data_IF_357249997222
#
_entry.id   IF_357249997222
#
_cell.length_a   1.000
_cell.length_b   1.000
_cell.length_c   1.000
_cell.angle_alpha   90.00
_cell.angle_beta   90.00
_cell.angle_gamma   90.00
#
_symmetry.space_group_name_H-M   'P 1'
#
loop_
_entity.id
_entity.type
_entity.pdbx_description
1 polymer ?
#
# COMPACT_ATOMS: atom_id res chain seq x y z
N UNK A 1 18.12 64.61 -18.21
CA UNK A 1 17.76 63.19 -18.27
C UNK A 1 16.73 62.90 -19.29
N UNK A 2 17.00 61.92 -20.53
CA UNK A 2 16.03 61.85 -21.42
C UNK A 2 15.46 59.88 -20.97
N UNK A 3 14.10 59.60 -21.49
CA UNK A 3 13.29 58.75 -20.78
C UNK A 3 13.66 57.68 -22.60
N UNK A 4 14.13 56.29 -22.63
CA UNK A 4 14.39 56.58 -23.96
C UNK A 4 12.93 55.55 -24.59
N UNK A 5 12.72 55.41 -25.78
CA UNK A 5 11.66 55.38 -26.89
C UNK A 5 11.37 53.78 -26.63
N UNK A 6 10.06 53.58 -26.60
CA UNK A 6 9.39 52.30 -26.57
C UNK A 6 9.91 51.80 -27.56
N UNK A 7 10.39 50.01 -27.25
CA UNK A 7 10.74 49.46 -28.30
C UNK A 7 9.77 48.59 -29.04
N UNK A 8 9.22 48.33 -30.30
CA UNK A 8 8.68 47.57 -31.19
C UNK A 8 8.15 45.96 -30.29
N UNK A 9 6.75 45.99 -30.45
CA UNK A 9 6.29 44.48 -29.80
C UNK A 9 6.87 43.67 -31.11
N UNK A 10 7.38 42.08 -30.53
CA UNK A 10 7.44 40.88 -32.28
C UNK A 10 6.28 40.71 -32.74
N UNK A 11 6.12 40.13 -33.25
CA UNK A 11 4.27 39.09 -33.78
C UNK A 11 4.30 37.87 -32.77
N UNK A 12 3.03 37.28 -32.73
CA UNK A 12 2.64 36.73 -32.03
C UNK A 12 3.36 34.87 -32.89
N UNK A 13 4.52 34.13 -32.17
CA UNK A 13 5.05 32.91 -32.64
C UNK A 13 4.13 32.12 -32.77
N UNK A 14 3.00 31.70 -34.22
CA UNK A 14 2.15 31.03 -34.34
C UNK A 14 2.63 29.45 -33.58
N UNK A 15 1.42 29.16 -32.52
CA UNK A 15 1.17 27.98 -31.82
C UNK A 15 1.31 26.98 -32.90
N UNK A 16 2.00 26.25 -33.69
CA UNK A 16 1.88 24.74 -34.56
C UNK A 16 1.46 24.03 -33.29
N UNK A 17 -0.21 23.49 -33.26
CA UNK A 17 -0.01 22.65 -32.73
C UNK A 17 0.59 21.03 -32.62
N UNK A 18 0.80 21.14 -31.41
CA UNK A 18 1.56 19.37 -31.35
C UNK A 18 0.34 18.07 -31.66
N UNK A 19 0.38 17.43 -32.42
CA UNK A 19 -0.59 16.13 -32.54
C UNK A 19 -0.57 15.80 -31.33
N UNK A 20 -1.89 15.96 -30.34
CA UNK A 20 -2.45 14.97 -29.47
C UNK A 20 -2.31 13.92 -29.79
N UNK A 21 -1.48 13.11 -30.25
CA UNK A 21 -1.79 10.85 -30.61
C UNK A 21 -2.59 11.18 -29.02
N UNK A 22 -3.44 10.60 -28.97
CA UNK A 22 -4.18 9.98 -28.01
C UNK A 22 -3.58 8.89 -26.91
N UNK A 23 -3.03 9.19 -26.16
CA UNK A 23 -2.44 8.31 -25.28
C UNK A 23 -3.65 7.19 -24.77
N UNK A 24 -3.33 6.69 -25.13
CA UNK A 24 -3.89 4.95 -24.56
C UNK A 24 -2.97 5.08 -23.14
N UNK A 25 -4.02 5.88 -22.17
CA UNK A 25 -3.61 6.09 -20.88
C UNK A 25 -3.37 4.31 -20.23
N UNK A 26 -1.85 4.27 -19.90
CA UNK A 26 -1.55 3.31 -19.80
C UNK A 26 -2.07 2.81 -17.90
N UNK A 27 -2.53 1.31 -17.75
CA UNK A 27 -3.27 1.73 -16.40
C UNK A 27 -2.34 1.52 -15.58
N UNK A 28 -2.49 2.63 -15.00
CA UNK A 28 -1.83 2.71 -13.59
C UNK A 28 -1.50 1.99 -12.02
N UNK A 29 -0.91 0.46 -12.32
CA UNK A 29 -1.12 -0.72 -11.31
C UNK A 29 -0.21 -0.21 -10.32
N UNK A 30 -0.39 -0.32 -8.91
CA UNK A 30 0.14 -0.57 -7.80
C UNK A 30 0.20 -2.06 -6.84
N UNK A 31 1.17 -1.78 -5.66
CA UNK A 31 1.12 -3.00 -4.73
C UNK A 31 0.83 -2.63 -3.60
N UNK A 32 0.17 -2.78 -2.92
CA UNK A 32 0.50 -2.48 -1.71
C UNK A 32 0.76 -3.81 -0.68
N UNK A 33 2.21 -3.97 -0.61
CA UNK A 33 2.66 -5.08 -0.07
C UNK A 33 2.40 -5.35 1.60
N UNK A 34 2.51 -6.36 2.65
CA UNK A 34 2.26 -6.95 3.51
C UNK A 34 2.14 -8.33 3.94
N UNK A 35 2.23 -8.56 5.35
CA UNK A 35 2.10 -9.76 6.10
C UNK A 35 0.99 -9.69 6.36
N UNK A 36 0.26 -8.89 6.62
CA UNK A 36 -1.21 -8.55 7.48
C UNK A 36 -1.96 -9.83 7.82
N UNK A 37 -1.32 -9.74 8.60
CA UNK A 37 -1.60 -10.89 10.10
C UNK A 37 -2.18 -10.52 11.15
N UNK A 38 -3.00 -10.07 11.69
CA UNK A 38 -4.30 -9.49 10.62
C UNK A 38 -4.20 -7.98 9.93
N UNK A 39 -4.72 -7.96 8.62
CA UNK A 39 -5.05 -6.55 8.40
C UNK A 39 -5.48 -5.71 9.76
N UNK A 40 -5.54 -4.64 9.26
CA UNK A 40 -5.57 -3.80 10.36
C UNK A 40 -6.32 -2.18 10.22
N UNK A 41 -7.01 -1.16 10.40
CA UNK A 41 -7.70 0.00 9.87
C UNK A 41 -6.88 0.35 9.29
N UNK A 42 -5.33 0.65 10.19
CA UNK A 42 -4.07 1.40 9.55
C UNK A 42 -3.79 0.80 8.57
N UNK A 43 -4.25 -0.24 7.86
CA UNK A 43 -3.53 -1.17 6.13
C UNK A 43 -4.60 -0.36 5.33
N UNK A 44 -5.74 -0.33 5.78
CA UNK A 44 -7.03 -0.52 5.00
C UNK A 44 -7.36 1.31 4.47
N UNK A 45 -6.73 2.38 5.26
CA UNK A 45 -6.41 3.46 5.10
C UNK A 45 -5.39 3.87 4.18
N UNK A 46 -4.30 3.38 3.61
CA UNK A 46 -3.29 3.16 2.65
C UNK A 46 -3.72 2.40 1.46
N UNK A 47 -4.42 1.75 1.58
CA UNK A 47 -5.25 0.64 0.99
C UNK A 47 -6.27 1.64 0.03
N UNK A 48 -7.27 2.10 0.47
CA UNK A 48 -8.00 2.99 0.29
C UNK A 48 -7.53 4.18 -0.22
N UNK A 49 -6.69 4.65 0.16
CA UNK A 49 -5.62 5.77 -0.55
C UNK A 49 -5.51 5.44 -1.75
N UNK A 50 -4.72 4.48 -2.03
CA UNK A 50 -4.22 3.62 -3.40
C UNK A 50 -4.89 3.89 -4.24
N UNK A 51 -6.32 3.60 -4.26
CA UNK A 51 -7.45 3.28 -4.84
C UNK A 51 -8.08 4.04 -5.50
N UNK A 52 -8.20 5.23 -4.74
CA UNK A 52 -8.40 7.02 -5.45
C UNK A 52 -7.36 6.78 -6.19
N UNK A 53 -6.18 7.10 -6.35
CA UNK A 53 -5.10 6.93 -6.83
C UNK A 53 -4.51 6.04 -8.85
N UNK A 54 -4.57 5.01 -8.19
CA UNK A 54 -4.47 3.51 -8.89
C UNK A 54 -5.63 3.39 -9.96
N UNK A 55 -5.47 2.86 -10.90
CA UNK A 55 -6.55 2.06 -11.56
C UNK A 55 -6.78 0.83 -11.29
N UNK A 56 -5.63 -0.17 -10.96
CA UNK A 56 -5.81 -1.38 -10.33
C UNK A 56 -4.45 -1.21 -8.89
N UNK A 57 -5.43 -1.37 -8.03
CA UNK A 57 -4.36 -1.80 -6.80
C UNK A 57 -4.16 -3.17 -6.40
N UNK A 58 -2.99 -4.16 -6.26
CA UNK A 58 -3.15 -5.16 -5.50
C UNK A 58 -2.26 -5.31 -4.54
N UNK A 59 -3.45 -5.90 -3.49
CA UNK A 59 -2.81 -6.07 -1.67
C UNK A 59 -2.14 -7.35 -2.26
N UNK A 60 -0.65 -7.36 -2.19
CA UNK A 60 0.25 -8.31 -1.64
C UNK A 60 0.58 -9.08 -0.94
N UNK A 61 0.61 -10.05 -0.29
CA UNK A 61 0.29 -11.08 0.64
C UNK A 61 1.76 -11.75 0.80
N UNK A 62 2.80 -11.27 1.57
CA UNK A 62 4.19 -12.23 1.51
C UNK A 62 3.85 -13.52 1.95
N UNK A 63 4.04 -14.90 1.82
CA UNK A 63 4.08 -16.04 1.87
C UNK A 63 5.50 -16.27 2.90
N UNK A 64 5.42 -16.22 4.02
CA UNK A 64 6.77 -16.16 4.32
C UNK A 64 6.83 -17.68 5.20
N UNK A 65 7.21 -18.55 4.74
CA UNK A 65 7.61 -20.26 5.45
C UNK A 65 8.11 -20.05 6.46
N UNK A 66 9.02 -19.60 6.63
CA UNK A 66 9.92 -19.34 8.47
C UNK A 66 9.22 -18.86 9.34
N UNK A 67 8.01 -18.28 9.42
CA UNK A 67 7.72 -17.56 10.40
C UNK A 67 5.83 -18.10 10.38
N UNK A 68 5.32 -19.07 11.69
CA UNK A 68 4.19 -19.21 11.56
C UNK A 68 3.31 -18.24 12.20
N UNK A 69 2.87 -17.37 10.95
CA UNK A 69 1.60 -16.06 11.61
C UNK A 69 0.36 -16.81 12.04
N UNK A 70 -0.47 -16.24 12.73
CA UNK A 70 -1.70 -16.38 13.27
C UNK A 70 -2.50 -16.78 12.54
N UNK A 71 -2.56 -15.76 11.50
CA UNK A 71 -3.75 -16.52 10.32
C UNK A 71 -2.38 -17.21 9.47
N UNK A 72 -2.94 -17.99 8.32
CA UNK A 72 -2.39 -18.93 7.00
C UNK A 72 -2.54 -17.50 6.19
N UNK A 73 -2.27 -18.06 4.74
CA UNK A 73 -2.05 -17.47 4.05
C UNK A 73 -3.20 -16.59 3.18
N UNK A 74 -3.94 -17.95 3.20
CA UNK A 74 -5.15 -18.13 2.95
C UNK A 74 -6.43 -17.17 3.85
N UNK A 75 -6.31 -17.08 4.79
CA UNK A 75 -7.47 -16.53 5.80
C UNK A 75 -7.35 -15.00 5.68
N UNK A 76 -5.66 -14.18 5.98
CA UNK A 76 -5.75 -13.54 5.46
C UNK A 76 -5.84 -12.74 4.20
N UNK A 77 -5.79 -13.62 3.32
CA UNK A 77 -6.21 -12.93 2.12
C UNK A 77 -7.65 -12.95 1.99
N UNK A 78 -8.16 -14.03 2.67
CA UNK A 78 -10.22 -13.80 2.52
C UNK A 78 -10.34 -12.66 3.33
N UNK A 79 -9.72 -11.77 4.62
CA UNK A 79 -9.78 -11.23 5.30
C UNK A 79 -9.72 -9.85 4.68
N UNK A 80 -8.84 -10.03 3.67
CA UNK A 80 -8.30 -8.56 2.95
C UNK A 80 -9.60 -8.43 1.71
N UNK A 81 -9.83 -9.63 1.10
CA UNK A 81 -11.05 -9.75 0.15
C UNK A 81 -12.27 -9.14 1.01
N UNK A 82 -12.77 -9.64 1.92
CA UNK A 82 -13.74 -9.26 2.35
C UNK A 82 -13.94 -7.20 2.91
N UNK A 83 -12.94 -6.98 3.87
CA UNK A 83 -12.48 -6.10 3.83
C UNK A 83 -12.55 -4.73 2.83
N UNK A 84 -11.96 -5.36 1.88
CA UNK A 84 -11.74 -4.47 0.61
C UNK A 84 -13.08 -4.74 -0.56
N UNK A 85 -13.91 -5.57 -0.19
CA UNK A 85 -15.29 -5.47 -1.55
C UNK A 85 -15.36 -4.44 -1.77
N UNK A 86 -15.84 -3.17 -1.12
CA UNK A 86 -16.11 -2.64 -1.87
C UNK A 86 -15.34 -1.49 -2.62
N UNK A 87 -14.33 -1.97 -2.88
CA UNK A 87 -13.33 -1.07 -3.18
C UNK A 87 -13.55 -1.74 -4.68
N UNK A 88 -14.07 -1.56 -5.79
CA UNK A 88 -13.82 -2.00 -7.11
C UNK A 88 -12.74 -2.50 -8.35
N UNK A 89 -11.69 -1.66 -7.70
CA UNK A 89 -10.08 -1.43 -8.28
C UNK A 89 -9.09 -2.56 -7.60
N UNK A 90 -9.53 -3.25 -6.62
CA UNK A 90 -8.37 -3.42 -5.74
C UNK A 90 -8.73 -5.33 -5.55
N UNK A 91 -7.48 -5.81 -5.74
CA UNK A 91 -7.28 -7.08 -5.81
C UNK A 91 -6.49 -8.03 -5.05
N UNK A 92 -6.38 -8.54 -4.53
CA UNK A 92 -6.07 -9.70 -3.17
C UNK A 92 -4.97 -10.59 -4.32
N UNK A 93 -3.66 -10.82 -4.00
CA UNK A 93 -2.98 -11.91 -4.48
C UNK A 93 -1.93 -11.80 -3.23
N UNK A 94 -1.30 -13.25 -3.45
CA UNK A 94 0.25 -13.63 -2.56
C UNK A 94 1.40 -14.20 -3.26
N UNK A 95 2.17 -13.69 -2.92
CA UNK A 95 3.41 -14.11 -3.41
C UNK A 95 4.84 -14.46 -2.19
N UNK A 96 5.22 -15.02 -3.32
CA UNK A 96 6.68 -16.01 -2.37
C UNK A 96 8.16 -15.48 -3.34
N UNK A 97 9.10 -15.23 -2.21
CA UNK A 97 10.29 -14.05 -2.67
C UNK A 97 10.60 -13.10 -2.67
N UNK A 98 11.22 -12.33 -3.92
CA UNK A 98 11.55 -11.47 -3.54
C UNK A 98 9.98 -10.27 -4.23
N UNK A 99 9.73 -9.19 -3.41
CA UNK A 99 8.71 -8.34 -3.68
C UNK A 99 8.83 -7.84 -5.51
N UNK A 100 10.02 -7.40 -5.39
CA UNK A 100 10.53 -6.97 -7.00
C UNK A 100 10.56 -7.57 -8.24
N UNK A 101 10.22 -9.26 -7.61
CA UNK A 101 10.73 -10.18 -8.63
C UNK A 101 9.02 -10.69 -9.31
N UNK A 102 8.13 -10.29 -8.05
CA UNK A 102 6.40 -10.46 -8.20
C UNK A 102 5.94 -9.56 -9.27
N UNK A 103 6.83 -8.01 -8.73
CA UNK A 103 6.15 -6.78 -9.40
C UNK A 103 6.86 -7.00 -11.04
N UNK A 104 7.73 -7.10 -11.65
CA UNK A 104 8.45 -7.45 -12.66
C UNK A 104 7.57 -8.32 -13.50
N UNK A 105 6.77 -9.71 -12.91
CA UNK A 105 6.15 -10.76 -13.37
C UNK A 105 4.79 -10.78 -13.92
N UNK A 106 4.07 -9.53 -12.61
CA UNK A 106 3.24 -8.63 -12.73
C UNK A 106 3.08 -7.23 -13.93
N UNK A 107 4.16 -6.64 -13.91
CA UNK A 107 4.09 -5.91 -14.82
C UNK A 107 3.76 -4.52 -13.98
N UNK A 108 4.15 -4.77 -12.43
CA UNK A 108 3.32 -3.58 -11.47
C UNK A 108 5.09 -2.75 -11.42
N UNK A 109 4.78 -1.05 -11.58
CA UNK A 109 5.62 -0.34 -11.35
C UNK A 109 5.93 0.51 -10.01
N UNK A 110 4.74 0.10 -9.59
CA UNK A 110 4.98 1.28 -8.10
C UNK A 110 4.49 0.02 -6.85
N UNK A 111 5.33 -0.21 -6.03
CA UNK A 111 4.87 -0.41 -4.56
C UNK A 111 4.66 0.83 -3.31
N UNK A 112 3.35 0.81 -3.05
CA UNK A 112 3.03 1.70 -2.27
C UNK A 112 2.67 0.91 -0.43
N UNK A 113 3.37 2.41 0.25
CA UNK A 113 3.57 1.63 1.14
C UNK A 113 3.42 3.31 2.49
N UNK A 114 2.30 2.26 4.26
CA UNK A 114 2.14 3.81 4.67
C UNK A 114 3.57 3.71 5.23
N UNK A 115 3.95 4.96 6.16
CA UNK A 115 5.31 5.64 7.12
C UNK A 115 4.21 5.72 8.30
N UNK A 116 4.54 4.79 9.63
CA UNK A 116 3.60 5.67 10.63
C UNK A 116 4.58 6.53 12.04
N UNK A 117 5.48 6.19 11.80
CA UNK A 117 6.72 6.51 12.71
C UNK A 117 8.18 6.99 12.07
N UNK A 118 9.07 8.23 11.67
CA UNK A 118 10.31 7.99 11.95
C UNK A 118 11.37 6.76 11.67
N UNK A 119 10.84 6.30 12.67
CA UNK A 119 11.62 4.49 13.27
C UNK A 119 11.18 3.87 12.02
N UNK A 120 9.98 3.74 11.20
CA UNK A 120 9.98 3.27 10.19
C UNK A 120 10.67 3.52 8.69
N UNK A 121 11.10 4.70 8.91
CA UNK A 121 11.47 5.18 7.71
C UNK A 121 12.61 4.96 7.20
N UNK A 122 13.70 5.01 8.14
CA UNK A 122 15.13 4.35 7.74
C UNK A 122 15.26 3.06 6.95
N UNK A 123 14.27 2.09 7.31
CA UNK A 123 14.23 0.36 7.28
C UNK A 123 13.41 0.86 6.01
N UNK A 124 12.67 1.59 5.72
CA UNK A 124 11.38 1.34 4.66
C UNK A 124 12.50 2.44 3.52
N UNK A 125 12.91 3.38 3.53
CA UNK A 125 13.76 4.41 3.03
C UNK A 125 15.09 3.14 2.14
N UNK A 126 15.79 2.14 3.08
CA UNK A 126 16.92 1.67 2.40
C UNK A 126 16.50 0.63 1.26
N UNK A 127 15.28 -0.19 2.25
CA UNK A 127 14.45 -0.83 1.00
C UNK A 127 14.13 -0.81 -0.23
N UNK A 128 13.29 0.78 -0.46
CA UNK A 128 12.98 1.35 -1.97
C UNK A 128 14.30 1.62 -2.56
N UNK A 129 15.04 2.25 -1.72
CA UNK A 129 16.34 2.22 -2.78
C UNK A 129 16.89 1.05 -3.44
N UNK A 130 16.87 -0.19 -1.99
CA UNK A 130 17.16 -1.57 -2.81
C UNK A 130 16.67 -1.71 -3.62
N UNK A 131 15.31 -1.92 -4.38
CA UNK A 131 14.30 -2.28 -4.84
C UNK A 131 14.20 -1.41 -6.23
N UNK A 132 14.31 -0.56 -5.87
CA UNK A 132 14.65 0.74 -7.49
C UNK A 132 15.98 0.07 -7.83
N UNK A 133 16.82 -0.11 -7.25
CA UNK A 133 18.60 -0.97 -7.80
C UNK A 133 17.93 -1.85 -8.54
N UNK A 134 17.36 -2.79 -8.03
CA UNK A 134 17.28 -4.20 -8.59
C UNK A 134 16.68 -3.94 -9.98
N UNK A 135 15.36 -3.33 -9.90
CA UNK A 135 14.36 -3.48 -10.63
C UNK A 135 13.30 -2.32 -11.05
N UNK A 136 14.06 -1.40 -11.11
CA UNK A 136 13.31 -0.22 -11.11
C UNK A 136 11.90 0.07 -10.61
N UNK A 137 11.08 -0.81 -9.97
CA UNK A 137 10.09 -0.62 -9.02
C UNK A 137 10.28 0.63 -8.19
N UNK A 138 9.29 1.60 -8.31
CA UNK A 138 9.46 2.76 -7.47
C UNK A 138 8.31 2.57 -6.47
N UNK A 139 8.78 2.77 -4.93
CA UNK A 139 7.95 2.95 -4.05
C UNK A 139 7.56 4.17 -3.49
N UNK A 140 6.32 4.44 -3.48
CA UNK A 140 5.32 5.82 -2.66
C UNK A 140 5.44 5.44 -1.47
N UNK A 141 5.82 6.28 -0.51
CA UNK A 141 5.33 6.27 1.00
C UNK A 141 4.24 7.56 1.01
N UNK A 142 3.19 6.94 1.97
CA UNK A 142 1.95 7.58 2.44
C UNK A 142 2.43 7.85 4.10
N UNK A 143 1.92 8.63 3.80
CA UNK A 143 1.72 9.35 5.88
C UNK A 143 0.41 8.45 6.57
N UNK A 144 0.82 7.92 7.50
CA UNK A 144 -0.74 6.99 8.06
C UNK A 144 -1.15 8.28 8.78
N UNK A 145 -3.16 7.72 8.43
CA UNK A 145 -3.50 9.02 9.43
C UNK A 145 -3.09 8.89 10.96
N UNK A 146 -2.69 9.86 11.96
CA UNK A 146 -2.34 9.91 12.84
C UNK A 146 -2.91 8.67 14.16
N UNK A 147 -4.40 9.16 13.79
CA UNK A 147 -5.41 7.63 14.49
C UNK A 147 -4.59 6.34 14.59
N UNK A 148 -4.05 6.08 13.53
CA UNK A 148 -3.31 5.19 13.03
C UNK A 148 -1.82 4.76 13.25
N UNK A 149 -1.27 5.65 14.06
CA UNK A 149 0.09 5.84 13.59
C UNK A 149 1.11 4.81 14.63
N UNK A 150 0.42 4.66 15.72
CA UNK A 150 1.10 3.41 16.76
C UNK A 150 0.74 2.04 16.11
N UNK A 151 0.08 1.84 15.12
CA UNK A 151 -1.08 0.57 15.02
C UNK A 151 0.20 -0.29 14.42
N UNK A 152 0.22 -1.74 14.47
CA UNK A 152 0.63 -2.36 14.01
C UNK A 152 -0.03 -4.01 13.99
N UNK A 153 0.39 -4.80 12.64
CA UNK A 153 -0.52 -6.22 12.99
C UNK A 153 -0.14 -7.11 14.81
N UNK A 154 1.49 -6.96 14.91
CA UNK A 154 1.96 -7.42 16.30
C UNK A 154 1.12 -6.81 17.32
N UNK A 155 1.06 -5.66 17.33
CA UNK A 155 0.95 -4.47 18.12
C UNK A 155 -0.62 -5.22 18.48
N UNK A 156 -1.56 -5.65 17.74
CA UNK A 156 -2.77 -5.76 17.86
C UNK A 156 -3.13 -7.11 18.76
N UNK A 157 -2.40 -8.25 17.99
CA UNK A 157 -2.03 -9.89 18.29
C UNK A 157 -1.69 -9.65 19.72
N UNK A 158 -1.04 -8.64 20.27
CA UNK A 158 -0.05 -8.98 21.87
C UNK A 158 -1.33 -8.70 22.66
N UNK A 159 -1.84 -7.42 22.05
CA UNK A 159 -3.35 -6.60 23.14
C UNK A 159 -3.92 -7.36 23.17
N UNK A 160 -4.90 -8.08 22.30
CA UNK A 160 -5.94 -9.41 21.72
C UNK A 160 -5.39 -10.18 22.90
N UNK A 161 -4.49 -10.87 22.51
CA UNK A 161 -4.11 -12.52 23.05
C UNK A 161 -4.20 -12.03 24.65
N UNK A 162 -3.62 -10.30 25.43
CA UNK A 162 -4.05 -10.54 27.01
C UNK A 162 -5.73 -9.97 27.20
N UNK A 163 -6.48 -10.24 26.15
CA UNK A 163 -7.87 -10.00 26.61
C UNK A 163 -8.10 -8.02 26.47
N UNK A 164 -6.85 -7.59 25.73
CA UNK A 164 -7.29 -5.98 25.59
C UNK A 164 -8.57 -5.63 24.53
N UNK A 165 -9.11 -4.58 24.33
CA UNK A 165 -10.12 -4.07 23.23
C UNK A 165 -9.21 -3.14 21.84
N UNK A 166 -9.13 -4.37 20.92
CA UNK A 166 -8.90 -3.92 19.56
C UNK A 166 -9.64 -3.57 18.62
N UNK A 167 -11.14 -3.35 18.86
CA UNK A 167 -12.56 -3.39 18.19
C UNK A 167 -12.25 -2.23 17.09
N UNK A 168 -11.84 -0.90 18.18
CA UNK A 168 -11.37 0.25 17.07
C UNK A 168 -10.21 -0.06 15.92
N UNK A 169 -9.39 -0.77 15.84
CA UNK A 169 -8.06 -1.12 15.95
C UNK A 169 -8.30 -1.87 14.33
N UNK A 170 -9.28 -2.66 14.01
CA UNK A 170 -9.24 -3.91 13.35
C UNK A 170 -10.67 -3.81 12.46
N UNK A 171 -11.12 -4.14 11.70
CA UNK A 171 -12.75 -4.24 11.14
C UNK A 171 -13.32 -5.14 11.35
N UNK A 172 -14.48 -4.83 12.04
CA UNK A 172 -15.39 -6.10 12.42
C UNK A 172 -15.11 -7.56 12.14
N UNK A 173 -15.33 -8.05 10.46
CA UNK A 173 -14.72 -9.44 10.50
C UNK A 173 -13.40 -9.76 10.65
N UNK A 174 -12.33 -8.88 11.07
CA UNK A 174 -11.14 -9.38 11.30
C UNK A 174 -10.95 -9.64 13.31
N UNK A 175 -12.44 -8.67 13.44
CA UNK A 175 -12.22 -8.84 14.90
C UNK A 175 -12.72 -9.92 15.60
N UNK A 176 -14.02 -10.69 14.70
CA UNK A 176 -14.41 -12.08 15.23
C UNK A 176 -13.81 -12.86 14.67
N UNK A 177 -12.66 -13.23 13.44
CA UNK A 177 -11.72 -13.96 13.50
C UNK A 177 -10.69 -13.98 14.33
N UNK A 178 -10.30 -12.43 14.90
CA UNK A 178 -9.43 -12.79 16.16
C UNK A 178 -9.91 -13.34 17.08
N UNK A 179 -10.92 -12.67 18.11
CA UNK A 179 -11.56 -13.52 19.42
C UNK A 179 -11.29 -14.78 18.82
N UNK A 180 -12.29 -15.71 17.81
CA UNK A 180 -12.60 -16.92 17.32
C UNK A 180 -11.33 -17.59 17.65
N UNK A 181 -10.34 -17.17 17.25
CA UNK A 181 -8.87 -17.35 17.27
C UNK A 181 -8.29 -17.68 18.57
N UNK A 182 -8.59 -16.49 19.43
CA UNK A 182 -7.65 -16.74 20.61
C UNK A 182 -8.42 -17.32 21.68
N UNK A 183 -9.84 -17.14 21.61
CA UNK A 183 -10.55 -18.12 22.75
C UNK A 183 -10.60 -19.89 22.87
N UNK A 184 -9.76 -20.38 21.09
CA UNK A 184 -9.16 -21.17 21.22
C UNK A 184 -8.12 -21.67 21.81
N UNK A 185 -7.82 -22.34 22.72
CA UNK A 185 -6.93 -22.91 23.05
C UNK A 185 -6.18 -23.38 22.06
N UNK A 186 -4.65 -22.76 21.55
CA UNK A 186 -3.64 -23.43 20.69
C UNK A 186 -3.78 -25.21 21.53
N UNK A 187 -3.70 -26.18 20.64
CA UNK A 187 -3.29 -27.50 20.91
C UNK A 187 -1.84 -27.53 20.82
N UNK A 188 -2.00 -27.71 22.26
CA UNK A 188 -0.10 -27.30 23.05
C UNK A 188 0.41 -28.97 22.99
#
# INVERSE_FOLDING_TARGET
MGRPPFGTVAPPVSRTSCPRRALETDVRRCVCPGSFDPVTNGHLDVIERASRLYDEVIVGVLVNTSKSGLFTVEERMDMLREVTAGLGNVLVDSFRGLLVDYCRDQGIPVVVKGLRAVSDFDYELQMSQMNNRLSGVETLFVATNPEYSFLSSSLVREVATWGGDVSALVPEPVLLRLTTRLDTPPDR
#
